data_IF_792101601265
#
_entry.id   IF_792101601265
#
_cell.length_a   1.000
_cell.length_b   1.000
_cell.length_c   1.000
_cell.angle_alpha   90.00
_cell.angle_beta   90.00
_cell.angle_gamma   90.00
#
_symmetry.space_group_name_H-M   'P 1'
#
loop_
_entity.id
_entity.type
_entity.pdbx_description
1 polymer ?
#
# COMPACT_ATOMS: atom_id res chain seq x y z
N UNK A 1 -46.36 -24.84 -17.99
CA UNK A 1 -45.59 -25.36 -17.24
C UNK A 1 -44.11 -24.98 -17.21
N UNK A 2 -43.38 -24.01 -17.40
CA UNK A 2 -41.87 -23.33 -17.81
C UNK A 2 -41.25 -23.18 -17.02
N UNK A 3 -40.53 -23.94 -16.43
CA UNK A 3 -38.99 -24.35 -15.76
C UNK A 3 -38.56 -22.62 -16.12
N UNK A 4 -38.49 -21.65 -15.16
CA UNK A 4 -37.63 -21.04 -14.70
C UNK A 4 -35.89 -21.12 -14.45
N UNK A 5 -35.05 -20.94 -15.28
CA UNK A 5 -33.18 -21.33 -15.17
C UNK A 5 -33.10 -20.63 -13.57
N UNK A 6 -33.01 -21.10 -12.67
CA UNK A 6 -32.28 -20.89 -11.76
C UNK A 6 -30.67 -20.36 -11.70
N UNK A 7 -30.03 -19.14 -11.31
CA UNK A 7 -29.04 -18.27 -12.18
C UNK A 7 -27.47 -19.20 -11.08
N UNK A 8 -27.62 -20.28 -11.83
CA UNK A 8 -25.86 -21.16 -11.48
C UNK A 8 -25.18 -19.83 -11.13
N UNK A 9 -24.73 -19.91 -9.98
CA UNK A 9 -24.23 -19.12 -9.06
C UNK A 9 -22.63 -19.32 -9.59
N UNK A 10 -21.86 -19.43 -10.59
CA UNK A 10 -20.43 -19.52 -10.97
C UNK A 10 -19.19 -18.99 -9.95
N UNK A 11 -18.75 -19.64 -8.95
CA UNK A 11 -17.38 -19.18 -8.35
C UNK A 11 -17.03 -18.26 -8.98
N UNK A 12 -16.91 -17.85 -10.02
CA UNK A 12 -16.55 -16.46 -10.56
C UNK A 12 -16.72 -14.94 -10.40
N UNK A 13 -18.63 -15.34 -9.61
CA UNK A 13 -19.12 -14.08 -9.64
C UNK A 13 -18.62 -12.82 -8.33
N UNK A 14 -17.77 -13.36 -7.63
CA UNK A 14 -17.15 -12.86 -6.22
C UNK A 14 -15.86 -12.17 -6.23
N UNK A 15 -15.47 -11.80 -7.84
CA UNK A 15 -14.25 -11.29 -8.64
C UNK A 15 -15.06 -10.05 -9.32
N UNK A 16 -16.32 -10.17 -9.48
CA UNK A 16 -16.93 -9.27 -10.04
C UNK A 16 -17.42 -7.92 -9.69
N UNK A 17 -17.28 -7.77 -8.80
CA UNK A 17 -17.19 -6.49 -7.48
C UNK A 17 -15.85 -5.64 -7.51
N UNK A 18 -14.88 -6.11 -8.19
CA UNK A 18 -13.15 -5.15 -7.63
C UNK A 18 -12.47 -4.83 -8.63
N UNK A 19 -12.94 -3.26 -9.04
CA UNK A 19 -11.87 -2.74 -10.06
C UNK A 19 -10.71 -3.01 -10.05
N UNK A 20 -9.89 -3.22 -8.44
CA UNK A 20 -8.29 -3.26 -8.62
C UNK A 20 -8.16 -4.36 -7.39
N UNK A 21 -7.38 -4.97 -7.41
CA UNK A 21 -6.97 -5.89 -5.86
C UNK A 21 -5.95 -5.82 -6.23
N UNK A 22 -4.78 -5.79 -5.08
CA UNK A 22 -3.29 -6.04 -5.11
C UNK A 22 -3.07 -6.48 -3.75
N UNK A 23 -2.09 -7.60 -3.57
CA UNK A 23 -1.98 -8.29 -2.65
C UNK A 23 -0.17 -8.21 -2.71
N UNK A 24 0.30 -7.16 -0.99
CA UNK A 24 1.39 -6.79 -0.70
C UNK A 24 2.17 -7.78 -0.07
N UNK A 25 2.40 -9.09 -1.38
CA UNK A 25 3.54 -10.25 -0.86
C UNK A 25 4.82 -10.03 -0.15
N UNK A 26 4.80 -10.45 1.02
CA UNK A 26 5.84 -10.64 1.53
C UNK A 26 7.18 -10.51 0.80
N UNK A 27 8.76 -9.78 0.88
CA UNK A 27 9.66 -9.88 -0.61
C UNK A 27 10.33 -11.63 0.03
N UNK A 28 10.48 -11.69 -1.37
CA UNK A 28 10.76 -13.57 -0.91
C UNK A 28 11.99 -13.98 -0.22
N UNK A 29 12.99 -12.79 -0.04
CA UNK A 29 14.06 -12.46 0.47
C UNK A 29 13.84 -12.79 2.07
N UNK A 30 12.68 -12.10 2.07
CA UNK A 30 12.54 -12.34 4.38
C UNK A 30 12.70 -13.71 4.54
N UNK A 31 12.04 -15.02 3.63
CA UNK A 31 12.76 -16.36 3.85
C UNK A 31 13.64 -16.79 4.23
N UNK A 32 15.28 -16.61 3.61
CA UNK A 32 16.28 -16.95 4.32
C UNK A 32 16.79 -15.93 5.28
N UNK A 33 16.24 -14.56 5.26
CA UNK A 33 16.49 -13.90 6.32
C UNK A 33 16.09 -14.46 7.38
N UNK A 34 14.63 -14.80 7.42
CA UNK A 34 13.90 -15.56 8.70
C UNK A 34 14.62 -17.01 9.01
N UNK A 35 15.17 -17.81 8.32
CA UNK A 35 15.99 -18.97 8.21
C UNK A 35 17.08 -18.44 8.97
N UNK A 36 18.36 -17.46 8.67
CA UNK A 36 19.53 -17.01 9.45
C UNK A 36 19.23 -16.77 10.90
N UNK A 37 18.12 -16.07 10.65
CA UNK A 37 17.60 -15.60 12.50
C UNK A 37 17.11 -16.92 13.26
N UNK A 38 16.57 -18.04 12.48
CA UNK A 38 16.34 -19.37 13.06
C UNK A 38 17.15 -20.02 13.55
N UNK A 39 18.43 -19.89 12.37
CA UNK A 39 19.40 -20.98 12.72
C UNK A 39 20.14 -20.19 13.72
N UNK A 40 20.92 -18.72 14.12
CA UNK A 40 21.45 -18.69 14.51
C UNK A 40 21.00 -18.42 16.39
N UNK A 41 19.65 -18.09 16.26
CA UNK A 41 18.84 -18.35 17.55
C UNK A 41 19.15 -19.73 18.20
N UNK A 42 18.57 -20.40 17.45
CA UNK A 42 18.31 -22.08 17.35
C UNK A 42 20.03 -22.71 18.10
N UNK A 43 21.07 -21.98 17.13
CA UNK A 43 22.47 -22.91 17.28
C UNK A 43 22.74 -22.06 19.04
N UNK A 44 22.71 -21.00 19.45
CA UNK A 44 22.94 -20.18 20.25
C UNK A 44 22.58 -21.18 21.60
N UNK A 45 20.88 -21.27 21.35
CA UNK A 45 19.85 -22.56 22.26
C UNK A 45 20.59 -23.86 22.45
N UNK A 46 21.15 -24.23 21.30
CA UNK A 46 22.07 -25.51 21.05
C UNK A 46 22.88 -25.44 22.07
N UNK A 47 24.08 -24.76 21.92
CA UNK A 47 24.96 -24.23 22.48
C UNK A 47 24.83 -24.22 24.12
N UNK A 48 24.11 -23.57 24.71
CA UNK A 48 23.37 -23.27 26.34
C UNK A 48 22.56 -24.24 26.81
N UNK A 49 22.17 -25.74 25.89
CA UNK A 49 21.40 -25.99 26.60
C UNK A 49 22.00 -27.75 26.72
N UNK A 50 22.78 -27.67 25.92
CA UNK A 50 23.85 -29.08 26.47
C UNK A 50 22.79 -30.62 26.37
N UNK A 51 21.94 -30.22 25.95
CA UNK A 51 21.26 -31.53 25.29
C UNK A 51 19.82 -31.37 24.48
N UNK A 52 19.45 -32.84 23.78
CA UNK A 52 19.35 -33.09 22.69
C UNK A 52 17.49 -32.29 22.31
N UNK A 53 16.85 -32.72 23.05
CA UNK A 53 15.06 -32.01 22.58
C UNK A 53 14.72 -31.52 23.08
N UNK A 54 15.08 -30.90 24.26
CA UNK A 54 14.80 -29.39 24.53
C UNK A 54 14.75 -28.32 23.33
N UNK A 55 16.26 -28.40 22.70
CA UNK A 55 16.70 -27.34 21.98
C UNK A 55 16.12 -27.64 20.53
N UNK A 56 15.94 -28.39 19.90
CA UNK A 56 14.42 -29.18 18.87
C UNK A 56 14.03 -28.63 18.71
N UNK A 57 13.03 -28.63 20.44
CA UNK A 57 12.00 -28.29 20.37
C UNK A 57 11.68 -26.32 20.52
N UNK A 58 12.23 -25.70 20.89
CA UNK A 58 12.89 -24.89 20.75
C UNK A 58 13.42 -24.17 19.20
N UNK A 59 13.56 -24.85 18.09
CA UNK A 59 14.05 -24.94 16.76
C UNK A 59 13.23 -24.82 16.24
N UNK A 60 11.86 -25.74 16.60
CA UNK A 60 10.27 -26.05 15.50
C UNK A 60 9.46 -24.63 16.30
N UNK A 61 9.33 -24.44 17.42
CA UNK A 61 8.81 -22.86 17.91
C UNK A 61 9.00 -21.86 17.44
N UNK A 62 10.31 -21.62 17.51
CA UNK A 62 10.76 -20.26 16.59
C UNK A 62 10.63 -20.47 15.37
N UNK A 63 11.15 -21.38 14.48
CA UNK A 63 10.63 -21.52 13.13
C UNK A 63 9.07 -21.55 13.07
N UNK A 64 8.31 -22.04 14.03
CA UNK A 64 6.68 -21.63 13.71
C UNK A 64 6.37 -20.74 14.03
N UNK A 65 6.79 -19.66 15.01
CA UNK A 65 6.72 -18.55 15.08
C UNK A 65 6.98 -17.36 14.11
N UNK A 66 8.20 -17.55 13.68
CA UNK A 66 8.44 -17.16 12.21
C UNK A 66 7.82 -16.88 10.97
N UNK A 67 7.72 -18.29 10.63
CA UNK A 67 6.66 -18.67 9.77
C UNK A 67 5.07 -17.79 9.37
N UNK A 68 5.05 -17.87 11.14
CA UNK A 68 3.18 -17.79 11.09
C UNK A 68 3.44 -15.64 11.25
N UNK A 69 4.89 -15.33 11.78
CA UNK A 69 4.36 -13.67 11.50
C UNK A 69 4.58 -13.74 10.03
N UNK A 70 5.26 -14.05 8.86
CA UNK A 70 6.03 -14.06 7.69
C UNK A 70 4.39 -14.10 6.87
N UNK A 71 3.96 -15.20 7.44
CA UNK A 71 2.05 -15.59 6.39
C UNK A 71 1.56 -14.51 7.10
N UNK A 72 1.04 -14.03 8.18
CA UNK A 72 0.69 -13.13 9.12
C UNK A 72 0.96 -11.61 8.40
N UNK A 73 1.93 -11.38 7.99
CA UNK A 73 2.56 -10.19 7.22
C UNK A 73 2.05 -9.91 5.66
N UNK A 74 1.70 -11.81 5.27
CA UNK A 74 1.73 -11.36 4.05
C UNK A 74 -0.33 -11.64 3.19
N UNK A 75 -0.62 -11.38 4.78
CA UNK A 75 -2.13 -11.11 4.57
C UNK A 75 -3.06 -9.64 3.95
N UNK A 76 -1.95 -8.90 3.81
CA UNK A 76 -2.63 -7.40 3.38
C UNK A 76 -2.40 -7.34 2.23
N UNK A 77 -3.86 -6.81 1.92
CA UNK A 77 -4.54 -6.48 0.37
C UNK A 77 -5.01 -4.97 0.61
N UNK A 78 -4.78 -4.58 -0.62
CA UNK A 78 -5.39 -3.30 -0.67
C UNK A 78 -6.08 -3.36 -2.39
N UNK A 79 -7.94 -2.85 -1.90
CA UNK A 79 -8.57 -3.29 -3.12
C UNK A 79 -9.72 -2.34 -3.42
N UNK A 80 -9.72 -1.80 -5.05
CA UNK A 80 -11.16 -1.06 -4.79
C UNK A 80 -11.65 -1.86 -5.86
N UNK A 81 -13.46 -1.54 -4.63
CA UNK A 81 -14.57 -2.17 -4.67
C UNK A 81 -15.17 -1.39 -6.37
N UNK A 82 -16.45 -1.99 -6.74
CA UNK A 82 -16.70 -0.89 -7.86
C UNK A 82 -17.58 0.09 -7.55
N UNK A 83 -17.88 0.06 -6.20
CA UNK A 83 -18.64 1.39 -5.75
C UNK A 83 -17.54 2.42 -5.32
N UNK A 84 -16.44 1.89 -5.97
CA UNK A 84 -15.17 2.82 -5.53
C UNK A 84 -14.89 3.27 -3.93
N UNK A 85 -14.96 2.14 -3.49
CA UNK A 85 -14.69 1.97 -1.91
C UNK A 85 -13.10 1.69 -2.22
N UNK A 86 -12.00 2.27 -1.34
CA UNK A 86 -10.73 1.57 -1.06
C UNK A 86 -10.52 1.31 0.07
N UNK A 87 -10.53 -0.27 0.42
CA UNK A 87 -10.27 -1.11 1.22
C UNK A 87 -8.64 -1.40 1.20
N UNK A 88 -8.18 -1.19 2.87
CA UNK A 88 -6.70 -1.35 2.71
C UNK A 88 -7.07 -1.94 4.09
N UNK A 89 -6.72 -3.09 3.87
CA UNK A 89 -6.61 -4.17 5.05
C UNK A 89 -8.10 -4.58 5.53
N UNK A 90 -8.06 -3.81 6.76
CA UNK A 90 -9.49 -3.73 7.36
C UNK A 90 -10.24 -2.79 7.22
N UNK A 91 -9.64 -1.78 7.25
CA UNK A 91 -9.92 -0.18 6.88
C UNK A 91 -10.85 0.14 5.46
N UNK A 92 -12.36 0.56 5.33
CA UNK A 92 -12.66 0.82 3.93
C UNK A 92 -12.88 2.25 3.98
N UNK A 93 -12.74 2.67 2.55
CA UNK A 93 -12.57 4.66 2.88
C UNK A 93 -13.46 4.58 1.35
N UNK A 94 -14.86 4.87 1.78
CA UNK A 94 -15.51 5.53 0.05
C UNK A 94 -15.13 6.38 -0.21
N UNK A 95 -15.08 6.43 -1.67
CA UNK A 95 -14.34 8.00 -2.82
C UNK A 95 -15.34 8.93 -2.52
N UNK A 96 -16.36 8.97 -1.85
CA UNK A 96 -17.10 10.07 -1.54
C UNK A 96 -16.79 11.07 -0.43
N UNK A 97 -15.98 10.55 0.56
CA UNK A 97 -14.94 11.53 1.03
C UNK A 97 -13.74 11.81 1.07
N UNK A 98 -13.53 11.38 -0.58
CA UNK A 98 -12.01 11.42 -0.74
C UNK A 98 -12.07 12.78 -1.91
N UNK A 99 -11.11 14.07 -1.26
CA UNK A 99 -10.94 14.84 -2.37
C UNK A 99 -10.03 14.40 -2.97
N UNK A 100 -8.71 14.11 -2.72
CA UNK A 100 -7.67 14.17 -3.58
C UNK A 100 -6.75 13.19 -3.63
N UNK A 101 -6.08 12.46 -4.58
CA UNK A 101 -5.09 11.28 -4.29
C UNK A 101 -3.88 11.91 -5.09
N UNK A 102 -2.80 11.28 -4.22
CA UNK A 102 -1.21 11.73 -4.99
C UNK A 102 -0.55 10.43 -4.89
N UNK A 103 0.18 10.34 -5.55
CA UNK A 103 1.07 9.13 -6.00
C UNK A 103 2.71 9.77 -4.90
N UNK A 104 2.87 8.85 -3.89
CA UNK A 104 4.22 9.16 -3.35
C UNK A 104 5.07 7.66 -3.64
N UNK A 105 6.56 8.91 -4.29
CA UNK A 105 7.31 8.26 -4.46
C UNK A 105 8.27 7.83 -3.58
N UNK A 106 9.30 6.76 -3.29
CA UNK A 106 10.43 6.49 -2.56
C UNK A 106 10.98 7.23 -1.68
N UNK A 107 11.80 8.47 -2.64
CA UNK A 107 12.13 9.58 -2.48
C UNK A 107 11.18 10.64 -1.13
N UNK A 108 10.25 10.18 -1.79
CA UNK A 108 9.30 11.37 -0.67
C UNK A 108 8.83 10.51 0.55
N UNK A 109 8.44 9.06 1.08
CA UNK A 109 8.15 8.53 1.42
C UNK A 109 8.78 9.10 3.31
N UNK A 110 9.96 9.07 3.18
CA UNK A 110 10.96 9.45 4.18
C UNK A 110 10.54 10.52 4.81
N UNK A 111 10.30 11.72 4.35
CA UNK A 111 9.23 12.91 4.25
C UNK A 111 8.34 12.92 5.13
N UNK A 112 7.28 12.29 4.00
CA UNK A 112 6.32 12.13 4.39
C UNK A 112 5.81 11.28 5.60
N UNK A 113 6.83 10.18 6.41
CA UNK A 113 6.37 8.97 7.24
C UNK A 113 7.08 10.08 8.96
N UNK A 114 8.17 11.45 8.34
CA UNK A 114 8.65 11.79 9.49
C UNK A 114 7.74 12.98 9.73
N UNK A 115 8.78 13.94 9.78
CA UNK A 115 9.06 15.15 10.29
C UNK A 115 7.02 15.88 9.32
N UNK A 116 6.48 15.36 8.57
CA UNK A 116 5.16 16.01 7.87
C UNK A 116 4.28 15.03 8.32
N UNK A 117 4.35 13.69 8.93
CA UNK A 117 3.60 13.45 9.40
C UNK A 117 2.38 13.89 10.23
N UNK A 118 1.03 13.88 10.04
CA UNK A 118 -0.29 14.31 11.20
C UNK A 118 -0.80 13.63 11.85
N UNK A 119 -0.45 13.45 13.41
CA UNK A 119 -0.90 12.33 14.26
C UNK A 119 -2.45 12.36 14.15
N UNK A 120 -3.24 13.06 13.36
CA UNK A 120 -4.38 12.51 12.97
C UNK A 120 -4.79 11.64 11.88
N UNK A 121 -3.53 11.19 11.25
CA UNK A 121 -3.75 11.02 9.71
C UNK A 121 -3.45 9.67 10.03
N UNK A 122 -4.66 8.54 9.15
CA UNK A 122 -4.36 7.15 8.72
C UNK A 122 -3.06 6.55 8.33
N UNK A 123 -2.32 5.76 8.80
CA UNK A 123 -0.92 5.70 8.30
C UNK A 123 -1.02 4.11 7.99
N UNK A 124 -1.38 3.22 7.22
CA UNK A 124 -0.79 2.00 6.19
C UNK A 124 0.35 2.06 6.23
N UNK A 125 1.15 1.94 6.80
CA UNK A 125 2.91 1.81 6.63
C UNK A 125 3.00 0.33 6.48
N UNK A 126 4.17 -0.37 5.21
CA UNK A 126 4.60 -1.62 5.37
C UNK A 126 6.42 -1.10 4.86
N UNK A 127 6.88 -1.81 5.37
CA UNK A 127 8.80 -1.35 5.35
C UNK A 127 9.11 -1.49 4.47
N UNK A 128 8.37 -2.72 3.68
CA UNK A 128 8.70 -3.12 2.11
C UNK A 128 8.44 -3.36 0.93
N UNK A 129 7.50 -1.72 1.06
CA UNK A 129 7.05 -1.74 0.08
C UNK A 129 7.55 -0.04 -0.41
N UNK A 130 8.21 0.38 -1.32
CA UNK A 130 8.66 1.50 -1.48
C UNK A 130 8.01 3.02 -1.75
N UNK A 131 6.79 2.35 -2.33
CA UNK A 131 5.97 3.58 -2.39
C UNK A 131 4.66 3.66 -1.88
N UNK A 132 4.17 4.49 -2.37
CA UNK A 132 2.60 4.98 -1.34
C UNK A 132 1.52 5.72 -2.46
N UNK A 133 0.34 6.01 -1.51
CA UNK A 133 -0.56 6.86 -2.10
C UNK A 133 -1.18 7.84 -0.87
N UNK A 134 -0.59 8.58 -0.94
CA UNK A 134 -1.45 9.80 -0.11
C UNK A 134 -3.07 10.33 -0.54
N UNK A 135 -3.99 9.83 0.12
CA UNK A 135 -5.16 10.00 0.02
C UNK A 135 -5.82 11.28 0.92
N UNK A 136 -6.20 12.45 0.04
CA UNK A 136 -7.16 13.43 0.89
C UNK A 136 -7.93 13.37 1.69
N UNK A 137 -8.58 13.34 2.82
CA UNK A 137 -10.16 13.17 2.94
C UNK A 137 -10.30 14.43 2.86
N UNK A 138 -11.95 14.75 2.91
CA UNK A 138 -12.73 15.90 3.28
C UNK A 138 -14.36 15.25 3.48
N UNK A 139 -14.03 14.82 5.11
CA UNK A 139 -14.94 14.92 5.82
C UNK A 139 -15.15 15.26 6.98
N UNK A 140 -16.36 15.46 7.27
CA UNK A 140 -16.94 16.90 8.76
C UNK A 140 -17.10 15.95 9.18
N UNK A 141 -16.87 14.69 9.61
CA UNK A 141 -17.27 13.82 10.84
C UNK A 141 -16.36 13.17 11.44
N UNK A 142 -15.22 13.14 10.85
CA UNK A 142 -14.19 12.48 10.79
C UNK A 142 -12.72 13.30 11.03
N UNK A 143 -12.13 13.75 11.95
CA UNK A 143 -10.79 14.76 12.28
C UNK A 143 -9.51 14.05 11.48
N UNK A 144 -9.23 12.65 10.73
CA UNK A 144 -8.63 12.15 10.01
C UNK A 144 -8.82 13.19 8.62
N UNK A 145 -7.36 14.32 8.53
CA UNK A 145 -7.34 14.75 7.29
C UNK A 145 -6.90 14.30 5.90
N UNK A 146 -6.10 12.81 6.30
CA UNK A 146 -5.30 12.20 5.17
C UNK A 146 -4.87 10.98 5.59
N UNK A 147 -5.28 10.16 4.42
CA UNK A 147 -4.54 8.48 4.28
C UNK A 147 -3.02 8.30 3.91
N UNK A 148 -2.16 7.54 4.64
CA UNK A 148 -1.03 7.19 3.83
C UNK A 148 -1.17 5.59 3.75
N UNK A 149 -1.19 4.90 2.17
CA UNK A 149 -1.78 3.82 2.46
C UNK A 149 -0.27 3.64 1.23
N UNK A 150 0.28 2.53 1.59
CA UNK A 150 1.42 1.56 1.19
C UNK A 150 0.94 0.81 -0.17
N UNK A 151 1.44 1.32 -1.35
CA UNK A 151 1.09 0.41 -3.12
C UNK A 151 2.15 0.31 -3.74
N UNK A 152 2.31 -0.59 -4.14
CA UNK A 152 3.35 -0.99 -5.19
C UNK A 152 2.78 -0.31 -6.44
N UNK A 153 1.84 0.28 -6.82
CA UNK A 153 0.97 0.91 -8.03
C UNK A 153 0.41 1.93 -7.87
N UNK A 154 0.58 2.79 -7.40
CA UNK A 154 -0.07 4.03 -6.65
C UNK A 154 -1.22 4.62 -8.26
N UNK A 155 -0.72 4.53 -9.38
CA UNK A 155 -1.11 5.01 -10.23
C UNK A 155 -2.31 4.22 -10.48
N UNK A 156 -1.87 2.85 -10.31
CA UNK A 156 -3.75 2.25 -10.67
C UNK A 156 -4.74 2.20 -9.68
N UNK A 157 -3.47 2.40 -8.21
CA UNK A 157 -4.73 2.86 -6.97
C UNK A 157 -5.61 4.28 -7.63
N UNK A 158 -5.41 5.41 -8.25
CA UNK A 158 -5.77 6.12 -8.33
C UNK A 158 -6.48 6.37 -9.54
N UNK A 159 -6.08 5.76 -10.18
CA UNK A 159 -7.16 5.36 -11.54
C UNK A 159 -8.40 4.60 -11.07
N UNK A 160 -8.05 3.50 -10.73
CA UNK A 160 -9.37 2.60 -9.89
C UNK A 160 -10.77 3.58 -9.21
N UNK A 161 -9.97 4.28 -8.35
CA UNK A 161 -10.86 5.11 -8.00
C UNK A 161 -11.53 6.40 -8.44
N UNK A 162 -11.21 6.49 -10.24
CA UNK A 162 -11.76 7.68 -10.46
C UNK A 162 -11.34 8.59 -10.70
N UNK A 163 -10.02 8.59 -10.09
CA UNK A 163 -9.11 10.40 -9.60
C UNK A 163 -7.76 10.50 -10.64
N UNK A 164 -7.65 11.87 -10.78
CA UNK A 164 -6.25 12.14 -11.21
C UNK A 164 -5.22 11.88 -10.00
N UNK A 165 -4.24 12.27 -10.60
CA UNK A 165 -2.94 12.01 -9.82
C UNK A 165 -2.30 13.81 -9.47
N UNK A 166 -3.09 14.11 -8.26
CA UNK A 166 -2.76 15.66 -7.74
C UNK A 166 -1.28 15.89 -7.86
N UNK A 167 -0.27 14.92 -8.19
CA UNK A 167 1.18 15.16 -8.14
C UNK A 167 1.39 15.81 -9.90
N UNK A 168 0.76 15.61 -10.76
CA UNK A 168 0.69 15.36 -12.17
C UNK A 168 0.17 16.69 -12.70
N UNK A 169 -0.73 17.15 -12.00
CA UNK A 169 -1.81 18.52 -12.18
C UNK A 169 -0.79 19.47 -11.26
N UNK A 170 0.23 19.47 -10.36
CA UNK A 170 0.58 20.24 -9.98
C UNK A 170 1.96 20.32 -10.74
N UNK A 171 2.71 19.79 -11.41
CA UNK A 171 3.80 19.77 -12.76
C UNK A 171 3.19 20.45 -13.89
N UNK A 172 2.49 20.36 -14.01
CA UNK A 172 1.71 20.70 -15.62
C UNK A 172 1.79 22.12 -15.22
N UNK A 173 1.18 22.32 -13.95
CA UNK A 173 0.47 24.34 -13.85
C UNK A 173 1.46 25.51 -13.73
N UNK A 174 2.59 24.47 -13.41
CA UNK A 174 3.34 25.22 -13.18
C UNK A 174 4.85 25.77 -14.15
N UNK A 175 4.42 24.74 -15.44
CA UNK A 175 5.17 24.99 -16.99
C UNK A 175 4.24 25.77 -17.79
N UNK A 176 3.25 26.07 -17.62
CA UNK A 176 2.06 26.80 -18.54
C UNK A 176 2.53 28.65 -18.50
N UNK A 177 2.97 28.81 -17.46
CA UNK A 177 3.94 30.19 -16.90
C UNK A 177 5.17 30.60 -17.72
N UNK A 178 5.59 30.50 -18.98
CA UNK A 178 6.75 31.23 -19.82
C UNK A 178 5.34 31.91 -20.95
N UNK A 179 5.69 33.22 -20.51
CA UNK A 179 5.43 33.81 -21.52
C UNK A 179 6.73 34.20 -22.36
N UNK A 180 6.43 33.88 -23.31
CA UNK A 180 7.65 33.82 -24.33
C UNK A 180 7.21 35.47 -25.23
N UNK A 181 7.90 36.50 -25.16
CA UNK A 181 8.40 37.61 -25.72
C UNK A 181 8.54 38.62 -25.67
N UNK A 182 9.94 39.00 -25.83
CA UNK A 182 10.65 40.27 -26.15
C UNK A 182 11.53 40.32 -27.06
N UNK A 183 11.14 40.00 -28.72
CA UNK A 183 11.62 40.16 -29.33
C UNK A 183 11.74 41.98 -29.72
N UNK A 184 12.91 42.60 -29.26
CA UNK A 184 13.05 43.89 -29.56
C UNK A 184 13.64 44.43 -30.33
N UNK A 185 13.96 43.32 -31.56
CA UNK A 185 14.76 43.35 -32.57
C UNK A 185 14.83 45.22 -33.45
N UNK A 186 15.71 45.85 -33.35
CA UNK A 186 16.11 46.74 -34.53
C UNK A 186 15.27 48.07 -34.33
N UNK A 187 15.81 49.15 -33.90
CA UNK A 187 15.92 50.30 -34.97
C UNK A 187 17.10 51.35 -35.25
N UNK A 188 17.07 50.95 -36.92
CA UNK A 188 17.50 51.79 -37.48
C UNK A 188 18.48 52.82 -37.59
N UNK A 189 20.25 52.51 -37.87
CA UNK A 189 20.79 53.50 -39.01
C UNK A 189 20.63 54.86 -39.77
#
# INVERSE_FOLDING_TARGET
MSDSPTPDSRPGDRRAGLRYHERLYVPWWWWPCAAVVVGVVGYEVKIATGHQIWSTVAYIVLAVIAVWLLWSMGRVSVSVTDDRELIAHKARLPVSVIDRAASVPASAKSAALGRQLDPAAYLMHRAWVKTMVLVVLDDPDDPTPYWLVSTRHPDRVIAALGLRDALTESGESNDSGTPSRSTGDEHDD
#
